data_IF_019128394816
#
_entry.id   IF_019128394816
#
_cell.length_a   1.000
_cell.length_b   1.000
_cell.length_c   1.000
_cell.angle_alpha   90.00
_cell.angle_beta   90.00
_cell.angle_gamma   90.00
#
_symmetry.space_group_name_H-M   'P 1'
#
loop_
_entity.id
_entity.type
_entity.pdbx_description
1 polymer ?
#
# COMPACT_ATOMS: atom_id res chain seq x y z
N UNK A 1 20.52 11.96 16.29
CA UNK A 1 20.09 10.37 16.46
C UNK A 1 18.56 10.52 16.95
N UNK A 2 17.96 9.78 16.21
CA UNK A 2 16.49 9.59 16.92
C UNK A 2 16.51 8.01 16.91
N UNK A 3 15.65 7.21 17.61
CA UNK A 3 15.33 6.02 18.46
C UNK A 3 13.79 5.90 17.92
N UNK A 4 14.07 4.25 17.19
CA UNK A 4 13.11 3.24 16.96
C UNK A 4 13.11 2.09 17.86
N UNK A 5 12.76 2.42 19.11
CA UNK A 5 12.57 1.59 20.16
C UNK A 5 14.11 0.84 20.28
N UNK A 6 14.78 -0.49 20.09
CA UNK A 6 16.06 -0.41 20.07
C UNK A 6 17.02 -0.35 19.00
N UNK A 7 16.37 0.40 18.42
CA UNK A 7 16.99 0.53 17.02
C UNK A 7 17.73 1.82 16.77
N UNK A 8 18.97 2.96 16.36
CA UNK A 8 19.35 4.25 15.75
C UNK A 8 19.21 4.29 14.71
N UNK A 9 18.55 5.70 14.39
CA UNK A 9 18.09 6.16 13.39
C UNK A 9 19.35 7.23 13.21
N UNK A 10 19.90 7.67 11.71
CA UNK A 10 20.53 8.86 11.62
C UNK A 10 19.81 9.90 11.17
N UNK A 11 19.47 11.23 12.10
CA UNK A 11 19.13 12.21 11.90
C UNK A 11 19.57 13.06 10.61
N UNK A 12 21.03 12.94 10.23
CA UNK A 12 21.96 13.64 8.95
C UNK A 12 21.13 12.82 7.63
N UNK A 13 21.13 11.48 7.96
CA UNK A 13 20.67 10.75 6.64
C UNK A 13 19.00 11.17 6.60
N UNK A 14 18.49 10.95 7.50
CA UNK A 14 17.00 11.94 7.40
C UNK A 14 16.81 12.62 6.48
N UNK A 15 17.71 14.16 7.08
CA UNK A 15 17.83 15.35 6.75
C UNK A 15 18.16 15.18 5.14
N UNK A 16 19.17 14.24 4.60
CA UNK A 16 19.45 14.00 3.32
C UNK A 16 18.51 13.28 2.22
N UNK A 17 17.43 12.06 2.67
CA UNK A 17 16.48 11.39 2.30
C UNK A 17 15.52 12.74 1.69
N UNK A 18 15.11 14.01 2.81
CA UNK A 18 13.76 15.20 2.92
C UNK A 18 14.31 15.35 1.35
N UNK A 19 15.73 16.41 1.90
CA UNK A 19 16.36 17.42 0.66
C UNK A 19 16.18 16.24 -0.88
N UNK A 20 16.30 14.90 -0.84
CA UNK A 20 16.32 14.29 -1.85
C UNK A 20 14.80 14.26 -2.40
N UNK A 21 13.39 13.90 -1.12
CA UNK A 21 12.55 14.37 -1.92
C UNK A 21 12.26 15.22 -2.43
N UNK A 22 12.32 16.68 -1.52
CA UNK A 22 12.00 17.99 -1.94
C UNK A 22 12.25 18.08 -3.62
N UNK A 23 13.96 17.77 -4.12
CA UNK A 23 14.55 18.21 -5.28
C UNK A 23 13.89 17.06 -6.21
N UNK A 24 13.19 15.97 -5.97
CA UNK A 24 13.17 14.73 -6.80
C UNK A 24 11.60 15.34 -7.12
N UNK A 25 10.82 16.41 -6.04
CA UNK A 25 9.39 16.73 -6.83
C UNK A 25 9.26 17.84 -7.42
N UNK A 26 10.31 18.54 -7.34
CA UNK A 26 10.79 20.12 -8.19
C UNK A 26 10.76 19.51 -9.74
N UNK A 27 11.11 18.21 -10.15
CA UNK A 27 11.40 17.40 -11.19
C UNK A 27 9.93 17.02 -11.59
N UNK A 28 9.18 16.90 -11.04
CA UNK A 28 7.70 16.31 -11.89
C UNK A 28 6.88 17.83 -11.84
N UNK A 29 6.10 17.12 -12.28
CA UNK A 29 4.83 17.74 -13.67
C UNK A 29 4.12 18.05 -12.53
N UNK A 30 3.36 19.75 -12.35
CA UNK A 30 2.40 20.13 -11.19
C UNK A 30 1.26 19.49 -11.48
N UNK A 31 0.84 17.95 -11.22
CA UNK A 31 -0.48 17.68 -11.23
C UNK A 31 -0.53 16.61 -10.11
N UNK A 32 -2.04 16.06 -9.80
CA UNK A 32 -1.98 14.91 -8.85
C UNK A 32 -0.80 13.80 -9.04
N UNK A 33 -0.51 13.18 -8.29
CA UNK A 33 -0.06 11.75 -8.83
C UNK A 33 -0.74 11.05 -7.71
N UNK A 34 -0.77 9.44 -7.96
CA UNK A 34 -1.09 8.72 -6.41
C UNK A 34 0.32 8.55 -5.67
N UNK A 35 0.36 7.70 -4.72
CA UNK A 35 1.63 7.18 -4.10
C UNK A 35 2.55 6.20 -4.36
N UNK A 36 1.81 5.56 -5.28
CA UNK A 36 2.09 4.17 -6.49
C UNK A 36 3.03 4.94 -7.41
N UNK A 37 2.20 6.23 -8.10
CA UNK A 37 2.92 6.59 -9.74
C UNK A 37 4.26 7.19 -8.71
N UNK A 38 4.02 7.96 -7.62
CA UNK A 38 5.04 9.04 -6.50
C UNK A 38 6.27 7.85 -6.27
N UNK A 39 6.35 6.72 -5.94
CA UNK A 39 7.51 6.03 -5.34
C UNK A 39 7.26 4.95 -7.13
N UNK A 40 6.73 4.85 -7.98
CA UNK A 40 7.21 4.10 -9.09
C UNK A 40 8.32 5.47 -9.63
N UNK A 41 8.27 6.52 -9.79
CA UNK A 41 9.31 7.25 -10.71
C UNK A 41 10.06 7.66 -9.39
N UNK A 42 10.43 7.59 -8.01
CA UNK A 42 11.33 8.07 -6.60
C UNK A 42 12.45 6.69 -7.21
N UNK A 43 12.08 5.72 -7.25
CA UNK A 43 12.41 4.24 -7.21
C UNK A 43 13.00 4.23 -8.47
N UNK A 44 13.16 4.39 -10.00
CA UNK A 44 13.85 5.16 -10.71
C UNK A 44 14.38 5.96 -10.27
N UNK A 45 15.33 6.70 -9.53
CA UNK A 45 15.92 7.30 -8.95
C UNK A 45 17.03 7.28 -8.30
N UNK A 46 16.27 6.19 -7.47
CA UNK A 46 17.30 5.42 -6.55
C UNK A 46 17.85 4.08 -7.22
N UNK A 47 19.42 4.93 -6.74
CA UNK A 47 20.27 3.54 -7.53
C UNK A 47 20.61 2.56 -6.14
N UNK A 48 20.11 1.67 -5.50
CA UNK A 48 20.24 0.99 -4.92
C UNK A 48 19.82 -0.51 -5.36
N UNK A 49 20.71 -1.66 -4.89
CA UNK A 49 20.41 -2.88 -5.60
C UNK A 49 19.63 -3.71 -4.33
N UNK A 50 19.84 -3.27 -3.25
CA UNK A 50 18.94 -4.29 -1.85
C UNK A 50 17.43 -3.46 -1.79
N UNK A 51 17.20 -2.49 -2.30
CA UNK A 51 16.05 -1.16 -0.99
C UNK A 51 14.60 -2.29 -2.00
N UNK A 52 13.66 -1.65 -1.02
CA UNK A 52 12.33 -2.07 -1.77
C UNK A 52 11.77 -1.57 -2.39
N UNK A 53 11.99 -0.23 -2.62
CA UNK A 53 11.58 0.99 -3.58
C UNK A 53 12.34 0.87 -4.83
N UNK A 54 13.66 1.08 -4.95
CA UNK A 54 14.39 0.31 -5.99
C UNK A 54 13.87 -0.64 -7.07
N UNK A 55 14.09 -1.62 -6.22
CA UNK A 55 13.27 -3.43 -6.59
C UNK A 55 11.97 -2.77 -7.04
N UNK A 56 10.99 -2.28 -6.25
CA UNK A 56 9.62 -2.51 -6.31
C UNK A 56 9.81 -1.45 -7.83
N UNK A 57 10.06 -0.57 -7.99
CA UNK A 57 10.76 0.14 -9.67
C UNK A 57 10.66 -0.66 -10.52
N UNK A 58 11.82 -1.74 -10.49
CA UNK A 58 12.41 -1.92 -11.62
C UNK A 58 11.80 -3.31 -11.78
N UNK A 59 11.08 -3.78 -11.14
CA UNK A 59 9.94 -4.99 -11.53
C UNK A 59 8.91 -4.63 -11.67
N UNK A 60 7.82 -2.93 -11.52
CA UNK A 60 7.07 -2.70 -11.86
C UNK A 60 6.03 -3.25 -10.60
N UNK A 61 6.21 -3.09 -9.41
CA UNK A 61 5.54 -3.34 -8.35
C UNK A 61 4.93 -2.29 -7.80
N UNK A 62 3.41 -2.23 -8.02
CA UNK A 62 3.08 -1.03 -7.30
C UNK A 62 3.22 -0.94 -5.48
N UNK A 63 3.68 0.23 -4.86
CA UNK A 63 3.68 0.42 -3.32
C UNK A 63 2.38 1.25 -2.97
N UNK A 64 1.42 1.46 -2.77
CA UNK A 64 0.39 1.80 -2.05
C UNK A 64 1.23 2.61 -0.33
N UNK A 65 0.70 3.89 0.14
CA UNK A 65 0.99 4.95 1.32
C UNK A 65 0.15 5.42 1.12
N UNK A 66 -1.35 5.02 1.48
CA UNK A 66 -2.55 5.99 1.96
C UNK A 66 -2.60 7.20 3.10
N UNK A 67 -1.38 7.20 4.03
CA UNK A 67 -0.79 8.12 4.81
C UNK A 67 0.86 8.54 4.86
N UNK A 68 0.84 8.94 3.14
CA UNK A 68 1.64 9.44 3.20
C UNK A 68 2.14 10.63 4.16
N UNK A 69 1.36 11.45 3.90
CA UNK A 69 1.13 12.78 4.41
C UNK A 69 1.92 12.42 6.65
N UNK A 70 2.04 11.53 6.60
CA UNK A 70 2.56 11.23 8.51
C UNK A 70 3.71 10.30 7.90
N UNK A 71 4.44 10.89 7.20
CA UNK A 71 5.98 11.12 7.34
C UNK A 71 6.85 11.75 7.01
N UNK A 72 8.30 11.00 7.01
CA UNK A 72 9.17 12.68 6.55
C UNK A 72 9.18 12.50 5.27
N UNK A 73 8.90 11.58 4.44
CA UNK A 73 8.78 12.32 2.70
C UNK A 73 7.06 13.38 2.95
N UNK A 74 6.76 13.37 3.55
CA UNK A 74 4.75 13.88 3.71
C UNK A 74 5.66 14.93 4.17
N UNK A 75 6.46 15.63 5.49
CA UNK A 75 7.07 16.45 5.63
C UNK A 75 7.49 17.43 4.84
N UNK A 76 8.85 16.37 4.23
CA UNK A 76 9.57 17.14 2.97
C UNK A 76 8.40 17.45 1.79
N UNK A 77 7.16 16.85 1.36
CA UNK A 77 6.33 17.25 0.60
C UNK A 77 5.87 19.05 0.92
N UNK A 78 5.45 18.84 2.07
CA UNK A 78 4.71 20.30 2.82
C UNK A 78 5.72 21.34 2.78
N UNK A 79 6.94 20.82 2.73
CA UNK A 79 7.78 21.85 2.65
C UNK A 79 8.00 22.47 1.30
N UNK A 80 8.16 21.42 0.79
CA UNK A 80 8.31 21.43 -1.00
C UNK A 80 7.11 22.39 -1.54
N UNK A 81 5.73 22.14 -1.01
CA UNK A 81 4.69 22.57 -0.99
C UNK A 81 4.41 23.97 -0.93
N UNK A 82 4.92 24.45 0.18
CA UNK A 82 4.87 25.53 0.32
C UNK A 82 5.63 26.56 -0.21
N UNK A 83 7.03 25.97 -0.65
CA UNK A 83 8.15 27.04 -1.15
C UNK A 83 7.77 27.32 -2.25
N UNK A 84 7.15 26.29 -3.54
CA UNK A 84 6.33 26.56 -5.07
C UNK A 84 5.48 27.29 -4.63
N UNK A 85 4.38 27.80 -3.64
CA UNK A 85 3.30 28.53 -3.44
C UNK A 85 4.16 29.74 -3.19
N UNK A 86 4.75 30.03 -2.44
CA UNK A 86 5.47 31.32 -1.94
C UNK A 86 6.25 31.49 -3.49
N UNK A 87 6.78 31.12 -4.27
CA UNK A 87 7.38 31.19 -5.44
C UNK A 87 6.26 31.77 -6.74
N UNK A 88 4.86 31.69 -6.44
CA UNK A 88 4.06 31.86 -7.21
C UNK A 88 3.81 30.20 -8.68
N UNK A 89 4.20 29.38 -7.88
CA UNK A 89 4.92 28.36 -8.97
C UNK A 89 3.86 26.91 -8.69
N UNK A 90 2.77 26.23 -9.23
CA UNK A 90 1.87 25.27 -8.94
C UNK A 90 3.20 24.47 -8.27
N UNK A 91 2.81 23.34 -7.18
CA UNK A 91 3.44 22.36 -7.01
C UNK A 91 2.85 21.12 -7.45
N UNK A 92 3.28 20.23 -7.78
CA UNK A 92 2.77 18.42 -7.68
C UNK A 92 2.10 18.36 -6.22
N UNK A 93 1.12 17.45 -6.27
CA UNK A 93 0.26 17.07 -5.26
C UNK A 93 0.36 15.73 -5.16
N UNK A 94 0.05 15.19 -4.16
CA UNK A 94 -0.10 13.67 -3.48
C UNK A 94 -1.63 13.99 -3.79
N UNK A 95 -2.31 13.03 -4.11
CA UNK A 95 -3.51 12.58 -4.07
C UNK A 95 -4.17 11.27 -3.88
N UNK A 96 -4.83 11.12 -2.62
CA UNK A 96 -4.61 9.39 -1.75
C UNK A 96 -5.95 9.38 -2.63
N UNK A 97 -6.91 9.83 -3.27
CA UNK A 97 -7.97 9.34 -3.76
C UNK A 97 -7.98 8.62 -5.23
N UNK A 98 -6.16 9.10 -5.73
CA UNK A 98 -5.81 8.09 -7.01
C UNK A 98 -5.56 6.94 -6.50
N UNK A 99 -4.74 6.85 -5.38
CA UNK A 99 -4.86 5.54 -5.26
C UNK A 99 -5.69 4.69 -4.60
N UNK A 100 -7.04 4.46 -4.36
CA UNK A 100 -8.02 4.14 -4.03
C UNK A 100 -8.74 3.68 -5.42
N UNK A 101 -8.67 4.63 -6.40
CA UNK A 101 -9.26 4.09 -8.12
C UNK A 101 -7.96 2.89 -8.51
N UNK A 102 -7.06 2.62 -8.46
CA UNK A 102 -5.69 2.18 -8.75
C UNK A 102 -5.77 0.97 -7.93
N UNK A 103 -5.67 0.89 -6.22
CA UNK A 103 -6.07 -0.54 -5.99
C UNK A 103 -7.13 -0.96 -6.39
N UNK A 104 -8.58 -0.54 -6.31
CA UNK A 104 -9.68 -0.80 -6.80
C UNK A 104 -9.78 -1.65 -8.42
N UNK A 105 -9.12 -1.13 -9.04
CA UNK A 105 -8.70 -1.60 -10.55
C UNK A 105 -7.94 -3.07 -10.49
N UNK A 106 -6.63 -2.98 -9.33
CA UNK A 106 -6.32 -4.09 -9.25
C UNK A 106 -6.91 -5.53 -9.19
N UNK A 107 -7.51 -5.15 -8.01
CA UNK A 107 -8.57 -6.13 -7.51
C UNK A 107 -9.92 -6.82 -8.68
N UNK A 108 -10.20 -5.64 -9.15
CA UNK A 108 -11.11 -5.75 -10.07
C UNK A 108 -10.48 -7.07 -11.45
N UNK A 109 -9.51 -6.36 -11.77
CA UNK A 109 -8.87 -7.40 -12.53
C UNK A 109 -8.53 -8.89 -11.89
N UNK A 110 -8.03 -8.50 -10.87
CA UNK A 110 -7.34 -9.97 -10.38
C UNK A 110 -8.24 -10.38 -8.93
N UNK A 111 -9.38 -11.06 -9.26
CA UNK A 111 -10.56 -11.13 -8.40
C UNK A 111 -10.61 -12.40 -7.34
N UNK A 112 -9.74 -13.05 -7.67
CA UNK A 112 -8.95 -13.74 -6.67
C UNK A 112 -7.76 -13.45 -6.13
N UNK A 113 -7.30 -13.28 -4.72
CA UNK A 113 -6.89 -12.63 -3.95
C UNK A 113 -6.59 -13.00 -2.98
N UNK A 114 -5.37 -12.87 -2.35
CA UNK A 114 -4.63 -13.19 -1.11
C UNK A 114 -4.20 -12.08 -0.39
N UNK A 115 -3.73 -11.80 0.93
CA UNK A 115 -3.51 -11.19 2.08
C UNK A 115 -2.89 -11.61 2.67
N UNK A 116 -1.59 -11.04 3.48
CA UNK A 116 -0.54 -11.43 3.88
C UNK A 116 -0.51 -9.91 4.42
N UNK A 117 -1.03 -9.61 5.88
CA UNK A 117 -0.39 -9.11 7.11
C UNK A 117 0.74 -9.32 7.78
N UNK A 118 1.68 -8.20 7.95
CA UNK A 118 2.91 -7.88 8.73
C UNK A 118 2.43 -6.76 9.91
N UNK A 119 2.33 -7.26 10.86
CA UNK A 119 2.02 -6.21 11.59
C UNK A 119 0.19 -6.04 11.47
N UNK A 120 -0.41 -4.68 11.65
CA UNK A 120 -1.46 -4.09 11.98
C UNK A 120 -1.26 -2.61 11.44
N UNK A 121 -2.73 -1.87 11.74
CA UNK A 121 -2.62 -0.58 11.42
C UNK A 121 -2.97 -0.04 9.95
N UNK A 122 -2.64 0.86 9.41
CA UNK A 122 -3.58 1.68 8.11
C UNK A 122 -3.07 0.24 7.30
N UNK A 123 -1.69 0.06 7.00
CA UNK A 123 -1.79 -1.02 5.17
C UNK A 123 -2.85 -2.37 6.03
N UNK A 124 -3.21 -2.74 7.04
CA UNK A 124 -4.12 -3.88 7.46
C UNK A 124 -5.26 -3.46 7.03
N UNK A 125 -5.72 -2.42 7.32
CA UNK A 125 -7.07 -1.80 6.65
C UNK A 125 -7.24 -1.43 5.72
N UNK A 126 -6.21 -0.60 4.87
CA UNK A 126 -6.32 -0.41 3.13
C UNK A 126 -6.47 -0.94 2.54
N UNK A 127 -5.19 -2.30 2.66
CA UNK A 127 -6.00 -3.13 1.47
C UNK A 127 -7.02 -4.02 1.26
N UNK A 128 -7.63 -3.97 2.54
CA UNK A 128 -9.17 -4.94 2.95
C UNK A 128 -10.10 -3.92 2.68
N UNK A 129 -9.90 -2.60 2.45
CA UNK A 129 -10.80 -1.64 2.40
C UNK A 129 -11.57 -1.75 0.93
N UNK A 130 -10.83 -2.07 0.05
CA UNK A 130 -11.19 -2.37 -1.30
C UNK A 130 -12.59 -2.92 -1.90
N UNK A 131 -13.10 -3.68 -0.72
CA UNK A 131 -14.05 -4.73 -1.17
C UNK A 131 -15.22 -3.62 -0.73
N UNK A 132 -15.30 -3.07 0.72
CA UNK A 132 -16.76 -2.31 0.35
C UNK A 132 -16.62 -1.02 -0.94
N UNK A 133 -15.44 -0.22 -0.89
CA UNK A 133 -15.65 0.76 -1.54
C UNK A 133 -15.78 0.17 -3.17
N UNK A 134 -15.11 -0.97 -3.71
CA UNK A 134 -15.76 -1.90 -4.96
C UNK A 134 -17.69 -1.43 -4.71
N UNK A 135 -17.57 -2.02 -3.67
CA UNK A 135 -19.49 -2.15 -3.35
C UNK A 135 -19.79 -0.79 -3.31
N UNK A 136 -19.66 0.33 -2.84
CA UNK A 136 -20.37 2.18 -2.60
C UNK A 136 -20.28 2.01 -4.12
N UNK A 137 -19.30 1.97 -4.79
CA UNK A 137 -18.99 2.21 -6.33
C UNK A 137 -19.86 1.39 -7.38
N UNK A 138 -20.77 0.46 -6.91
CA UNK A 138 -21.55 -0.56 -7.71
C UNK A 138 -20.76 -0.99 -8.55
N UNK A 139 -19.79 -1.37 -8.28
CA UNK A 139 -18.91 -2.43 -8.67
C UNK A 139 -18.40 -3.59 -8.03
N UNK A 140 -19.65 -4.35 -7.48
CA UNK A 140 -18.61 -5.71 -6.24
C UNK A 140 -17.84 -6.14 -6.92
N UNK A 141 -16.34 -6.76 -5.96
CA UNK A 141 -15.51 -7.38 -6.12
C UNK A 141 -15.99 -8.67 -4.84
N UNK A 142 -15.53 -9.91 -5.26
CA UNK A 142 -15.47 -10.76 -4.61
C UNK A 142 -14.48 -10.35 -3.43
N UNK A 143 -14.22 -10.45 -2.20
CA UNK A 143 -13.58 -10.77 -0.81
C UNK A 143 -12.40 -11.82 -1.29
N UNK A 144 -11.38 -11.15 -0.60
CA UNK A 144 -10.01 -11.88 -0.42
C UNK A 144 -10.38 -13.58 0.03
N UNK A 145 -9.80 -14.82 -1.00
CA UNK A 145 -9.68 -16.43 -0.85
C UNK A 145 -8.91 -16.49 0.29
N UNK A 146 -7.44 -15.68 0.57
CA UNK A 146 -6.64 -16.18 1.44
C UNK A 146 -6.18 -15.12 2.52
N UNK A 147 -5.82 -15.38 3.90
CA UNK A 147 -5.48 -14.35 4.37
C UNK A 147 -4.55 -15.53 5.43
N UNK A 148 -2.95 -14.50 5.54
CA UNK A 148 -2.15 -14.84 6.79
C UNK A 148 -1.51 -13.51 7.33
N UNK A 149 -1.72 -13.72 8.94
CA UNK A 149 -1.24 -12.89 9.66
C UNK A 149 -0.20 -13.05 10.77
N UNK A 150 0.51 -11.76 10.41
CA UNK A 150 1.90 -12.50 11.44
C UNK A 150 1.59 -11.06 12.52
N UNK A 151 1.30 -10.72 13.56
CA UNK A 151 0.95 -9.81 14.26
C UNK A 151 1.80 -10.52 16.28
N UNK A 152 2.18 -9.25 16.38
CA UNK A 152 2.04 -9.11 18.24
C UNK A 152 0.57 -8.36 18.77
N UNK A 153 0.29 -7.88 17.87
CA UNK A 153 -1.26 -6.69 18.19
C UNK A 153 -1.85 -7.89 19.10
N UNK A 154 -2.94 -7.36 20.12
CA UNK A 154 -3.77 -7.93 20.87
C UNK A 154 -5.14 -7.54 20.87
N UNK A 155 -5.89 -8.68 20.23
CA UNK A 155 -7.78 -8.39 19.62
C UNK A 155 -8.71 -7.60 21.11
N UNK A 156 -7.92 -8.18 22.46
CA UNK A 156 -8.55 -7.07 23.26
C UNK A 156 -9.03 -5.97 23.48
N UNK A 157 -8.22 -5.24 23.00
CA UNK A 157 -8.43 -3.63 22.91
C UNK A 157 -8.96 -3.40 21.28
N UNK A 158 -10.12 -4.47 21.44
CA UNK A 158 -11.09 -3.61 19.59
C UNK A 158 -10.13 -3.09 18.62
N UNK A 159 -9.20 -2.79 18.66
CA UNK A 159 -8.47 -2.30 17.68
C UNK A 159 -7.98 -2.92 16.37
N UNK A 160 -8.22 -2.24 15.33
CA UNK A 160 -7.86 -2.48 13.67
C UNK A 160 -6.64 -3.75 13.41
N UNK A 161 -5.49 -2.81 14.16
CA UNK A 161 -4.19 -3.55 14.08
C UNK A 161 -4.31 -4.91 14.89
N UNK A 162 -5.45 -5.20 16.15
CA UNK A 162 -5.51 -6.59 16.43
C UNK A 162 -6.20 -7.36 16.30
N UNK A 163 -7.58 -6.56 15.46
CA UNK A 163 -8.44 -7.42 15.08
C UNK A 163 -8.33 -8.60 14.29
N UNK A 164 -9.11 -9.80 14.81
CA UNK A 164 -8.79 -11.06 14.28
C UNK A 164 -9.50 -11.31 13.01
N UNK A 165 -9.21 -12.37 12.32
CA UNK A 165 -9.61 -12.55 10.63
C UNK A 165 -10.83 -12.80 10.56
N UNK A 166 -11.40 -13.95 11.83
CA UNK A 166 -12.77 -13.61 11.53
C UNK A 166 -14.27 -12.38 11.65
N UNK A 167 -13.44 -11.53 12.55
CA UNK A 167 -13.87 -10.30 12.33
C UNK A 167 -14.29 -9.97 11.33
N UNK A 168 -13.08 -9.70 10.74
CA UNK A 168 -12.79 -9.04 9.04
C UNK A 168 -13.73 -9.66 8.58
N UNK A 169 -14.23 -11.33 8.34
CA UNK A 169 -14.77 -12.18 7.63
C UNK A 169 -16.31 -11.42 7.78
N UNK A 170 -16.37 -11.32 8.90
CA UNK A 170 -17.75 -10.73 9.20
C UNK A 170 -18.24 -9.42 8.39
N UNK A 171 -17.06 -8.44 8.39
CA UNK A 171 -17.26 -7.38 7.45
C UNK A 171 -17.52 -8.02 5.81
N UNK A 172 -17.40 -9.16 5.62
CA UNK A 172 -17.53 -9.28 3.67
C UNK A 172 -15.95 -9.13 3.66
N UNK A 173 -14.81 -8.79 4.26
CA UNK A 173 -13.30 -8.21 3.78
C UNK A 173 -13.13 -9.90 3.40
N UNK A 174 -13.05 -11.07 4.06
CA UNK A 174 -12.73 -12.01 3.12
C UNK A 174 -13.65 -13.48 3.20
N UNK A 175 -13.35 -13.91 2.46
CA UNK A 175 -14.57 -14.93 1.83
C UNK A 175 -14.92 -15.87 2.75
N UNK A 176 -16.44 -16.29 3.30
CA UNK A 176 -16.64 -17.51 4.20
C UNK A 176 -15.88 -18.75 4.18
N UNK A 177 -15.43 -18.63 3.12
CA UNK A 177 -14.51 -20.17 2.37
C UNK A 177 -12.91 -19.48 2.87
N UNK A 178 -12.87 -18.62 3.27
CA UNK A 178 -11.31 -18.03 3.13
C UNK A 178 -10.48 -18.76 4.15
N UNK A 179 -9.59 -19.58 3.46
CA UNK A 179 -8.20 -20.01 4.49
C UNK A 179 -7.09 -19.08 4.92
N UNK A 180 -7.50 -19.23 6.11
CA UNK A 180 -7.10 -17.94 7.01
C UNK A 180 -6.02 -18.51 8.04
N UNK A 181 -4.82 -18.11 8.19
CA UNK A 181 -4.08 -18.09 9.77
C UNK A 181 -3.37 -16.70 10.40
N UNK A 182 -3.23 -17.03 11.79
CA UNK A 182 -2.65 -15.60 12.52
C UNK A 182 -1.39 -16.54 13.57
N UNK A 183 -0.52 -15.84 12.89
CA UNK A 183 0.74 -15.84 14.03
C UNK A 183 0.76 -14.90 14.58
N UNK A 184 0.94 -15.16 16.20
CA UNK A 184 1.20 -14.36 16.83
C UNK A 184 3.06 -13.98 17.76
N UNK A 185 3.24 -13.35 16.61
CA UNK A 185 4.68 -13.46 17.31
C UNK A 185 5.24 -12.13 16.19
N UNK A 186 6.22 -11.39 16.49
CA UNK A 186 7.29 -10.28 16.11
C UNK A 186 7.19 -10.47 14.58
N UNK A 187 7.80 -9.86 13.63
CA UNK A 187 8.00 -10.15 12.35
C UNK A 187 9.33 -10.37 12.02
N UNK A 188 10.32 -9.67 12.80
CA UNK A 188 11.56 -9.71 12.88
C UNK A 188 12.19 -11.56 12.62
N UNK A 189 11.25 -12.21 13.43
CA UNK A 189 11.12 -13.57 13.78
C UNK A 189 10.53 -14.62 12.32
N UNK A 190 9.04 -14.22 12.66
CA UNK A 190 8.31 -14.81 11.97
C UNK A 190 8.28 -14.56 10.61
N UNK A 191 8.90 -13.34 9.81
CA UNK A 191 9.05 -13.08 8.28
C UNK A 191 9.96 -13.92 7.90
N UNK A 192 11.37 -13.93 8.13
CA UNK A 192 12.30 -14.94 7.67
C UNK A 192 12.15 -16.26 7.65
N UNK A 193 11.40 -16.71 8.94
CA UNK A 193 11.06 -18.35 8.87
C UNK A 193 10.02 -18.53 7.93
N UNK A 194 8.93 -17.61 7.89
CA UNK A 194 7.87 -17.88 6.62
C UNK A 194 8.10 -18.04 5.45
N UNK A 195 9.24 -17.03 4.84
CA UNK A 195 9.87 -16.80 3.77
C UNK A 195 11.12 -18.14 3.62
N UNK A 196 11.72 -18.68 4.54
CA UNK A 196 13.09 -19.55 4.07
C UNK A 196 11.66 -20.64 3.79
N UNK A 197 10.80 -21.07 4.60
CA UNK A 197 10.00 -22.08 4.53
C UNK A 197 9.33 -22.42 3.50
N UNK A 198 8.79 -21.05 2.74
CA UNK A 198 7.80 -21.72 1.31
C UNK A 198 8.86 -21.77 0.53
N UNK A 199 10.47 -20.53 0.60
CA UNK A 199 11.32 -20.87 -0.48
C UNK A 199 12.13 -22.07 -0.38
N UNK A 200 12.24 -23.11 0.47
CA UNK A 200 13.09 -24.14 0.68
C UNK A 200 11.78 -25.34 -0.01
N UNK A 201 10.95 -25.18 0.39
CA UNK A 201 9.67 -26.37 -0.13
C UNK A 201 8.83 -26.24 -1.32
N UNK A 202 8.52 -24.82 -2.08
CA UNK A 202 7.90 -24.43 -3.38
C UNK A 202 8.59 -23.73 -4.11
N UNK A 203 8.00 -24.86 -4.97
CA UNK A 203 8.48 -23.73 -6.58
C UNK A 203 7.78 -23.20 -7.46
N UNK A 204 6.02 -23.28 -7.28
CA UNK A 204 4.88 -22.73 -7.21
C UNK A 204 5.55 -21.17 -8.16
N UNK A 205 5.96 -20.29 -7.46
CA UNK A 205 6.18 -19.21 -7.63
C UNK A 205 7.03 -19.12 -8.90
N UNK A 206 7.93 -19.61 -9.25
CA UNK A 206 9.00 -19.50 -10.35
C UNK A 206 7.93 -19.54 -11.32
N UNK A 207 7.38 -20.24 -12.03
CA UNK A 207 6.26 -19.92 -13.34
C UNK A 207 5.33 -19.25 -13.41
N UNK A 208 5.60 -18.11 -12.04
CA UNK A 208 4.48 -16.86 -12.21
C UNK A 208 4.55 -15.59 -13.00
N UNK A 209 4.08 -14.94 -13.91
CA UNK A 209 4.72 -14.06 -14.91
C UNK A 209 4.54 -13.11 -13.82
N UNK A 210 5.12 -11.60 -14.37
CA UNK A 210 5.25 -10.56 -13.83
C UNK A 210 3.90 -9.82 -13.56
N UNK A 211 3.62 -8.85 -12.65
CA UNK A 211 2.32 -7.98 -12.54
C UNK A 211 2.62 -7.12 -13.67
N UNK A 212 1.43 -7.51 -14.74
CA UNK A 212 1.18 -6.06 -15.79
C UNK A 212 -0.03 -5.78 -16.01
N UNK A 213 0.08 -4.72 -15.19
CA UNK A 213 -1.11 -3.82 -15.06
C UNK A 213 -0.58 -2.23 -15.97
N UNK A 214 -2.25 -1.81 -16.48
CA UNK A 214 -2.15 -0.97 -17.45
C UNK A 214 -2.79 0.16 -16.84
N UNK A 215 -2.15 1.20 -15.77
CA UNK A 215 -2.51 2.14 -14.84
C UNK A 215 -3.16 3.00 -15.30
N UNK A 216 -3.26 3.27 -16.82
CA UNK A 216 -3.91 4.37 -17.30
C UNK A 216 -5.17 4.27 -17.96
N UNK A 217 -5.55 2.83 -17.86
CA UNK A 217 -6.92 2.24 -18.31
C UNK A 217 -7.53 2.32 -17.03
N UNK A 218 -6.96 2.31 -15.48
CA UNK A 218 -7.67 1.71 -14.67
C UNK A 218 -8.18 3.19 -14.10
N UNK A 219 -8.55 4.47 -14.39
CA UNK A 219 -8.64 5.89 -13.90
C UNK A 219 -10.11 5.72 -14.74
N UNK A 220 -10.21 5.91 -16.18
CA UNK A 220 -11.64 5.47 -17.08
C UNK A 220 -12.38 4.90 -16.74
N UNK A 221 -12.00 3.17 -15.99
CA UNK A 221 -12.95 2.48 -15.95
C UNK A 221 -13.95 2.44 -14.46
N UNK A 222 -13.19 3.27 -13.67
CA UNK A 222 -13.86 3.87 -12.60
C UNK A 222 -14.62 5.03 -12.06
N UNK A 223 -14.54 5.95 -13.09
CA UNK A 223 -15.26 7.03 -12.72
C UNK A 223 -16.95 7.10 -13.29
N UNK A 224 -17.79 5.36 -13.60
CA UNK A 224 -19.14 5.88 -13.86
C UNK A 224 -19.94 4.77 -12.70
N UNK A 225 -20.36 5.63 -12.17
CA UNK A 225 -21.22 4.97 -11.14
C UNK A 225 -22.77 4.79 -12.03
N UNK A 226 -23.26 3.47 -12.18
CA UNK A 226 -24.64 3.25 -12.92
C UNK A 226 -25.79 3.55 -11.60
N UNK A 227 -26.42 4.24 -11.46
CA UNK A 227 -27.47 4.71 -10.90
C UNK A 227 -28.35 3.63 -9.58
N UNK A 228 -27.80 3.77 -8.68
CA UNK A 228 -28.09 2.72 -7.30
C UNK A 228 -29.95 2.42 -7.72
N UNK A 229 -30.03 1.47 -7.79
CA UNK A 229 -31.80 1.03 -7.70
C UNK A 229 -31.98 0.84 -6.52
N UNK A 230 -32.62 1.84 -5.47
CA UNK A 230 -32.56 1.72 -4.01
C UNK A 230 -34.15 1.18 -4.13
N UNK A 231 -34.11 -0.73 -3.93
CA UNK A 231 -35.02 -1.80 -3.38
C UNK A 231 -36.05 -0.84 -2.10
N UNK A 232 -36.75 -0.64 -1.95
CA UNK A 232 -37.72 -0.23 -0.82
C UNK A 232 -37.95 -1.68 -0.05
#
# INVERSE_FOLDING_TARGET
IDRVYDTYADDVMFTKADEFVEKFSESLEPRGYSSREFFQLMGQRINDEYGILATASREHLPIFSPALADSSIGMALTVYRNEQLDQGRPPMVYDPMLDNLEIMSLKRRWQKSGVIFIGGGTPKNYIQQVIPMAEIAGMPVPPHSYAVQVTTDDPKFGGLSGCELPESQSWGKLDPKAEQCTVHVDATIGLPLLFTGVMEHYEEWKGRGRLNHNWEESLEATAVRKARKVSA
#
